data_IF_715047001885
#
_entry.id   IF_715047001885
#
_cell.length_a   1.000
_cell.length_b   1.000
_cell.length_c   1.000
_cell.angle_alpha   90.00
_cell.angle_beta   90.00
_cell.angle_gamma   90.00
#
_symmetry.space_group_name_H-M   'P 1'
#
loop_
_entity.id
_entity.type
_entity.pdbx_description
1 polymer ?
#
# COMPACT_ATOMS: atom_id res chain seq x y z
N UNK A 1 13.17 -6.64 19.47
CA UNK A 1 13.00 -5.77 18.29
C UNK A 1 12.70 -4.59 18.69
N UNK A 2 11.74 -4.29 19.39
CA UNK A 2 10.89 -3.34 20.14
C UNK A 2 11.78 -2.71 20.90
N UNK A 3 12.31 -2.82 21.85
CA UNK A 3 14.18 -2.26 22.36
C UNK A 3 14.44 -1.37 21.79
N UNK A 4 15.10 -2.23 20.88
CA UNK A 4 16.35 -1.56 19.86
C UNK A 4 15.31 0.02 18.85
N UNK A 5 13.67 -0.21 18.54
CA UNK A 5 13.29 0.76 17.79
C UNK A 5 12.68 1.92 18.91
N UNK A 6 12.74 1.57 20.43
CA UNK A 6 12.51 2.62 21.47
C UNK A 6 13.48 3.36 21.71
N UNK A 7 15.17 2.77 21.49
CA UNK A 7 16.56 3.44 22.03
C UNK A 7 16.89 4.32 20.77
N UNK A 8 16.23 4.09 19.01
CA UNK A 8 16.20 4.85 18.16
C UNK A 8 15.61 6.11 18.78
N UNK A 9 14.47 5.77 18.73
CA UNK A 9 13.27 7.06 18.65
C UNK A 9 13.70 7.75 19.64
N UNK A 10 14.24 7.71 21.27
CA UNK A 10 14.44 8.19 22.08
C UNK A 10 15.96 9.23 21.79
N UNK A 11 16.64 8.29 21.08
CA UNK A 11 17.98 9.15 20.73
C UNK A 11 17.88 10.16 19.84
N UNK A 12 16.62 10.08 18.50
CA UNK A 12 16.28 10.95 17.66
C UNK A 12 15.71 11.79 18.44
N UNK A 13 14.99 11.58 19.03
CA UNK A 13 14.13 12.44 19.84
C UNK A 13 14.72 13.42 20.83
N UNK A 14 15.86 13.53 21.35
CA UNK A 14 16.90 14.01 22.15
C UNK A 14 18.12 14.39 20.80
N UNK A 15 18.50 14.10 19.97
CA UNK A 15 19.43 14.83 18.80
C UNK A 15 18.67 15.58 17.88
N UNK A 16 18.09 15.32 17.24
CA UNK A 16 16.72 15.67 16.55
C UNK A 16 15.60 17.29 16.53
N UNK A 17 15.98 18.40 16.44
CA UNK A 17 15.05 19.12 16.74
C UNK A 17 13.74 19.25 16.54
N UNK A 18 13.62 18.56 15.25
CA UNK A 18 12.23 18.37 14.21
C UNK A 18 11.71 17.10 14.51
N UNK A 19 12.63 16.05 15.34
CA UNK A 19 11.84 15.10 15.07
C UNK A 19 10.32 14.81 15.98
N UNK A 20 9.93 15.32 17.04
CA UNK A 20 8.76 15.13 17.53
C UNK A 20 7.79 17.05 16.77
N UNK A 21 8.36 17.03 15.99
CA UNK A 21 7.58 18.14 15.24
C UNK A 21 6.16 17.86 14.56
N UNK A 22 4.79 18.26 14.91
CA UNK A 22 3.51 18.45 14.46
C UNK A 22 3.71 18.04 13.00
N UNK A 23 4.65 18.64 12.37
CA UNK A 23 4.70 18.28 10.91
C UNK A 23 5.71 16.86 10.20
N UNK A 24 6.30 16.13 11.38
CA UNK A 24 6.78 14.97 11.18
C UNK A 24 5.97 13.96 11.77
N UNK A 25 5.65 14.33 12.25
CA UNK A 25 4.57 13.37 13.39
C UNK A 25 3.20 13.27 12.58
N UNK A 26 2.84 13.92 11.50
CA UNK A 26 1.93 13.80 10.51
C UNK A 26 2.33 13.11 9.15
N UNK A 27 3.14 13.45 8.62
CA UNK A 27 4.56 12.63 7.76
C UNK A 27 4.21 11.25 8.25
N UNK A 28 5.01 10.94 9.56
CA UNK A 28 4.86 9.80 10.14
C UNK A 28 3.43 9.11 10.11
N UNK A 29 2.72 9.31 10.42
CA UNK A 29 0.94 8.99 10.50
C UNK A 29 0.64 8.63 9.28
N UNK A 30 0.37 9.71 8.19
CA UNK A 30 0.63 9.48 6.68
C UNK A 30 0.89 8.32 6.30
N UNK A 31 2.65 7.89 6.21
CA UNK A 31 3.27 6.71 6.12
C UNK A 31 2.88 5.91 6.36
N UNK A 32 2.66 5.10 7.92
CA UNK A 32 2.21 4.16 8.44
C UNK A 32 0.60 4.17 7.87
N UNK A 33 -0.27 5.06 8.17
CA UNK A 33 -1.65 4.44 7.68
C UNK A 33 -1.85 4.23 6.00
N UNK A 34 -0.65 4.39 4.91
CA UNK A 34 -0.31 3.89 3.52
C UNK A 34 -0.27 2.88 3.54
N UNK A 35 1.38 2.29 4.39
CA UNK A 35 1.72 1.11 4.58
C UNK A 35 0.36 -0.03 5.21
N UNK A 36 -0.26 0.66 6.72
CA UNK A 36 -1.07 -0.33 7.38
C UNK A 36 -2.27 -0.79 6.05
N UNK A 37 -2.72 -0.09 5.48
CA UNK A 37 -3.88 -0.44 4.54
C UNK A 37 -2.94 -1.76 3.66
N UNK A 38 -1.89 -1.77 3.28
CA UNK A 38 -1.83 -2.43 2.21
C UNK A 38 -0.94 -3.91 2.64
N UNK A 39 -0.43 -3.91 4.17
CA UNK A 39 -0.21 -5.10 4.99
C UNK A 39 -1.38 -5.35 5.49
N UNK A 40 -2.87 -4.78 5.84
CA UNK A 40 -3.95 -5.38 6.01
C UNK A 40 -4.58 -6.30 5.05
N UNK A 41 -4.26 -5.10 3.61
CA UNK A 41 -4.55 -6.45 2.37
C UNK A 41 -3.73 -7.90 2.36
N UNK A 42 -2.31 -7.22 2.28
CA UNK A 42 -1.24 -8.57 2.55
C UNK A 42 -1.29 -10.26 3.83
N UNK A 43 -2.17 -9.61 4.98
CA UNK A 43 -2.59 -10.28 5.68
C UNK A 43 -3.48 -11.35 5.44
N UNK A 44 -4.55 -10.60 4.93
CA UNK A 44 -5.85 -11.84 3.84
C UNK A 44 -4.90 -12.14 3.15
N UNK A 45 -4.30 -12.42 2.39
CA UNK A 45 -3.12 -12.91 1.37
C UNK A 45 -2.67 -14.06 1.60
N UNK A 46 -2.03 -14.01 3.36
CA UNK A 46 -1.24 -14.58 3.95
C UNK A 46 -1.86 -15.65 4.70
N UNK A 47 -2.90 -15.35 5.36
CA UNK A 47 -4.52 -15.94 5.33
C UNK A 47 -4.85 -16.91 4.63
N UNK A 48 -4.97 -16.62 3.45
CA UNK A 48 -4.84 -17.41 2.53
C UNK A 48 -4.21 -18.71 1.79
N UNK A 49 -3.20 -18.94 2.88
CA UNK A 49 -1.70 -19.59 2.22
C UNK A 49 -0.96 -19.14 1.26
N UNK A 50 -1.21 -17.93 0.95
CA UNK A 50 -0.82 -17.38 -0.26
C UNK A 50 0.04 -16.56 -0.18
N UNK A 51 1.42 -15.95 -1.51
CA UNK A 51 2.38 -15.28 -1.19
C UNK A 51 2.21 -14.51 -2.23
N UNK A 52 1.53 -13.10 -2.34
CA UNK A 52 1.82 -12.22 -3.36
C UNK A 52 2.47 -11.06 -3.18
N UNK A 53 3.62 -11.78 -4.40
CA UNK A 53 4.61 -10.88 -4.86
C UNK A 53 4.32 -9.67 -5.75
N UNK A 54 3.06 -9.40 -6.37
CA UNK A 54 2.68 -8.36 -7.85
C UNK A 54 2.15 -7.37 -6.34
N UNK A 55 1.98 -6.70 -5.15
CA UNK A 55 1.82 -5.99 -4.68
C UNK A 55 2.19 -4.26 -4.71
N UNK A 56 3.57 -4.89 -4.73
CA UNK A 56 4.80 -3.01 -5.70
C UNK A 56 4.21 -3.01 -6.98
N UNK A 57 3.74 -4.21 -7.84
CA UNK A 57 3.59 -3.71 -9.14
C UNK A 57 1.96 -2.86 -9.22
N UNK A 58 0.78 -3.45 -8.32
CA UNK A 58 -0.01 -3.44 -8.42
C UNK A 58 -0.29 -1.53 -7.73
N UNK A 59 0.75 -1.60 -6.51
CA UNK A 59 0.32 0.14 -6.14
C UNK A 59 0.85 0.45 -7.40
N UNK A 60 2.24 0.75 -7.79
CA UNK A 60 2.78 1.38 -9.10
C UNK A 60 1.94 1.59 -9.93
N UNK A 61 0.89 0.37 -10.62
CA UNK A 61 0.01 0.60 -11.40
C UNK A 61 -1.32 1.44 -11.52
N UNK A 62 -1.49 1.39 -9.71
CA UNK A 62 -2.72 1.91 -9.27
C UNK A 62 -1.91 3.47 -9.62
N UNK A 63 -1.32 4.31 -9.09
CA UNK A 63 -0.76 5.44 -8.74
C UNK A 63 -0.46 5.88 -10.58
N UNK A 64 -0.25 5.17 -11.22
CA UNK A 64 0.19 5.51 -12.59
C UNK A 64 -1.56 5.55 -13.16
N UNK A 65 -2.29 4.60 -13.05
CA UNK A 65 -3.70 4.94 -13.68
C UNK A 65 -4.24 6.02 -13.24
N UNK A 66 -3.99 6.38 -11.68
CA UNK A 66 -4.80 7.88 -11.02
C UNK A 66 -3.99 8.93 -11.83
N UNK A 67 -3.26 9.04 -11.97
CA UNK A 67 -1.96 10.13 -12.54
C UNK A 67 -2.19 10.11 -13.91
N UNK A 68 -2.51 9.52 -14.62
CA UNK A 68 -3.26 9.59 -16.38
C UNK A 68 -4.56 9.74 -16.22
N UNK A 69 -5.65 9.41 -15.42
CA UNK A 69 -6.77 9.83 -15.29
C UNK A 69 -6.93 11.31 -15.17
N UNK A 70 -5.94 11.97 -13.96
CA UNK A 70 -6.13 13.79 -13.70
C UNK A 70 -5.34 14.22 -14.53
N UNK A 71 -4.38 13.85 -15.78
CA UNK A 71 -3.55 14.33 -16.66
C UNK A 71 -4.50 14.28 -18.07
N UNK A 72 -5.73 13.63 -18.01
CA UNK A 72 -6.82 13.65 -18.65
C UNK A 72 -7.65 14.32 -18.71
N UNK A 73 -7.85 15.28 -17.63
CA UNK A 73 -9.11 16.34 -17.04
C UNK A 73 -9.95 15.60 -16.07
N UNK A 74 -9.63 14.33 -16.20
CA UNK A 74 -10.91 13.56 -15.17
C UNK A 74 -10.55 14.17 -13.83
N UNK A 75 -12.10 14.55 -13.00
CA UNK A 75 -12.02 15.35 -11.61
C UNK A 75 -11.17 14.05 -10.53
N UNK A 76 -10.91 14.71 -9.88
CA UNK A 76 -10.27 13.75 -8.77
C UNK A 76 -11.63 12.54 -7.83
N UNK A 77 -12.45 13.16 -7.65
CA UNK A 77 -13.81 12.31 -6.88
C UNK A 77 -13.86 10.87 -8.01
N UNK A 78 -13.79 11.29 -9.16
CA UNK A 78 -14.40 10.44 -10.23
C UNK A 78 -12.90 9.48 -10.14
N UNK A 79 -11.85 9.98 -10.91
CA UNK A 79 -10.34 8.84 -10.74
C UNK A 79 -9.92 8.36 -9.75
N UNK A 80 -10.34 8.58 -8.76
CA UNK A 80 -10.45 7.85 -7.97
C UNK A 80 -11.16 6.22 -7.46
N UNK A 81 -12.42 6.13 -7.83
CA UNK A 81 -13.47 5.09 -7.79
C UNK A 81 -13.25 4.14 -9.22
N UNK A 82 -12.57 5.23 -9.68
CA UNK A 82 -11.89 4.64 -11.43
C UNK A 82 -11.02 3.35 -11.21
N UNK A 83 -10.02 4.20 -10.60
CA UNK A 83 -8.91 3.29 -10.64
C UNK A 83 -9.11 2.26 -9.35
N UNK A 84 -9.62 2.26 -8.24
CA UNK A 84 -10.26 0.79 -7.47
C UNK A 84 -10.95 0.02 -8.16
N UNK A 85 -12.09 0.39 -9.32
CA UNK A 85 -12.89 -0.04 -9.96
C UNK A 85 -11.66 -0.90 -10.64
N UNK A 86 -10.78 -0.59 -11.77
CA UNK A 86 -9.56 -1.56 -12.16
C UNK A 86 -8.79 -1.91 -11.26
N UNK A 87 -8.51 -1.50 -10.29
CA UNK A 87 -7.50 -2.86 -9.57
C UNK A 87 -8.39 -3.68 -8.75
N UNK A 88 -9.50 -4.16 -8.79
CA UNK A 88 -11.07 -4.48 -7.99
C UNK A 88 -10.78 -5.87 -9.18
N UNK A 89 -11.19 -5.57 -10.43
CA UNK A 89 -11.42 -5.97 -11.61
C UNK A 89 -9.80 -7.00 -11.72
N UNK A 90 -8.90 -6.51 -11.92
CA UNK A 90 -7.32 -7.02 -12.23
C UNK A 90 -7.26 -8.07 -11.17
N UNK A 91 -7.61 -8.04 -9.59
CA UNK A 91 -7.40 -8.72 -8.43
C UNK A 91 -8.57 -9.98 -8.41
N UNK A 92 -9.88 -9.23 -8.75
CA UNK A 92 -10.90 -10.86 -9.20
C UNK A 92 -9.85 -11.44 -10.56
N UNK A 93 -9.87 -10.80 -11.73
CA UNK A 93 -8.97 -11.92 -12.58
C UNK A 93 -7.86 -12.95 -12.14
N UNK A 94 -6.67 -12.16 -11.01
CA UNK A 94 -5.97 -13.15 -10.69
C UNK A 94 -6.17 -13.72 -9.69
N UNK A 95 -7.21 -13.89 -9.03
CA UNK A 95 -8.15 -14.72 -8.03
C UNK A 95 -8.59 -15.76 -8.98
N UNK A 96 -9.43 -15.84 -9.92
CA UNK A 96 -9.78 -16.51 -10.66
C UNK A 96 -8.97 -17.45 -11.36
N UNK A 97 -8.06 -16.87 -11.94
CA UNK A 97 -6.89 -17.66 -12.55
C UNK A 97 -6.20 -18.68 -11.28
N UNK A 98 -6.26 -17.90 -10.10
CA UNK A 98 -5.40 -18.91 -9.09
C UNK A 98 -6.30 -20.29 -8.44
N UNK A 99 -7.16 -19.85 -8.25
CA UNK A 99 -8.67 -20.52 -7.73
C UNK A 99 -8.93 -21.96 -9.18
N UNK A 100 -9.34 -21.17 -10.39
CA UNK A 100 -9.74 -22.24 -11.46
C UNK A 100 -8.81 -22.67 -12.37
N UNK A 101 -7.55 -22.15 -12.08
CA UNK A 101 -6.69 -22.66 -13.12
C UNK A 101 -5.29 -23.34 -11.96
N UNK A 102 -5.62 -23.26 -11.05
CA UNK A 102 -4.22 -23.43 -9.95
C UNK A 102 -3.33 -23.27 -10.44
N UNK A 103 -3.14 -21.78 -10.79
CA UNK A 103 -1.78 -21.01 -10.97
C UNK A 103 -0.55 -20.84 -10.21
N UNK A 104 0.41 -21.50 -9.71
CA UNK A 104 1.20 -21.03 -8.71
C UNK A 104 1.22 -19.19 -8.00
N UNK A 105 1.02 -18.75 -7.31
CA UNK A 105 1.41 -17.45 -6.92
C UNK A 105 2.71 -16.61 -7.49
N UNK A 106 3.68 -17.88 -7.54
CA UNK A 106 4.96 -17.49 -7.83
C UNK A 106 5.46 -17.56 -9.13
N UNK A 107 4.18 -17.32 -9.83
CA UNK A 107 4.40 -16.79 -11.05
C UNK A 107 4.23 -15.80 -11.98
#
# INVERSE_FOLDING_TARGET
MDVVLLVICVGLAISAPNFLSVDNLLNILRTVSMLGLIAFGMTMVIIAKEIDLSVGSAVALSACIVARLIELGVPIPLAIPATIAIGFVLGVFTGVMRVKFEVPSFI
#
